data_IF_166457106276
#
_entry.id   IF_166457106276
#
_cell.length_a   1.000
_cell.length_b   1.000
_cell.length_c   1.000
_cell.angle_alpha   90.00
_cell.angle_beta   90.00
_cell.angle_gamma   90.00
#
_symmetry.space_group_name_H-M   'P 1'
#
loop_
_entity.id
_entity.type
_entity.pdbx_description
1 polymer ?
#
# COMPACT_ATOMS: atom_id res chain seq x y z
N UNK A 1 61.57 0.01 4.48
CA UNK A 1 60.78 -0.29 5.65
C UNK A 1 59.94 0.56 6.07
N UNK A 2 58.40 1.03 6.18
CA UNK A 2 57.98 2.12 7.36
C UNK A 2 56.35 1.42 6.43
N UNK A 3 55.77 0.63 7.80
CA UNK A 3 54.44 -0.41 7.35
C UNK A 3 53.38 0.62 7.19
N UNK A 4 52.38 0.36 6.22
CA UNK A 4 50.67 0.87 6.11
C UNK A 4 50.06 0.00 7.37
N UNK A 5 49.23 1.26 8.32
CA UNK A 5 47.79 0.62 9.10
C UNK A 5 47.44 1.79 8.53
N UNK A 6 46.08 1.33 7.29
CA UNK A 6 44.66 2.07 7.41
C UNK A 6 44.17 0.80 7.78
N UNK A 7 43.78 1.38 8.94
CA UNK A 7 42.30 1.20 10.12
C UNK A 7 41.45 1.26 9.23
N UNK A 8 40.95 0.52 8.52
CA UNK A 8 39.57 0.43 7.73
C UNK A 8 38.44 -0.01 8.77
N UNK A 9 37.70 1.58 9.55
CA UNK A 9 36.51 0.53 10.16
C UNK A 9 35.26 0.00 9.15
N UNK A 10 35.10 -1.08 9.62
CA UNK A 10 34.08 -1.22 9.25
C UNK A 10 32.81 -0.57 9.57
N UNK A 11 32.20 0.12 8.76
CA UNK A 11 31.21 0.43 9.55
C UNK A 11 29.93 -0.48 8.97
N UNK A 12 29.25 -0.86 9.74
CA UNK A 12 27.83 -1.94 9.02
C UNK A 12 26.85 -0.88 8.35
N UNK A 13 26.73 -1.27 7.41
CA UNK A 13 26.04 -0.75 6.35
C UNK A 13 24.83 -0.68 7.44
N UNK A 14 24.23 0.62 7.24
CA UNK A 14 22.69 0.25 8.00
C UNK A 14 21.82 -0.59 6.98
N UNK A 15 20.81 -1.53 7.90
CA UNK A 15 20.11 -2.81 7.74
C UNK A 15 18.83 -1.76 6.54
N UNK A 16 18.92 -2.31 5.24
CA UNK A 16 18.02 -1.84 4.40
C UNK A 16 16.71 -1.16 4.88
N UNK A 17 16.24 -0.65 5.02
CA UNK A 17 15.12 0.23 5.66
C UNK A 17 14.89 0.97 4.31
N UNK A 18 14.17 0.75 2.90
CA UNK A 18 14.14 1.14 2.03
C UNK A 18 12.29 2.11 2.51
N UNK A 19 12.46 3.26 3.02
CA UNK A 19 11.45 3.92 2.67
C UNK A 19 10.28 4.34 1.47
N UNK A 20 9.25 3.67 1.72
CA UNK A 20 8.64 3.50 0.49
C UNK A 20 8.02 5.07 0.63
N UNK A 21 8.08 6.05 -0.68
CA UNK A 21 7.71 7.30 -0.57
C UNK A 21 6.78 6.99 -1.72
N UNK A 22 5.56 7.39 -1.93
CA UNK A 22 4.95 7.51 -3.15
C UNK A 22 4.21 9.24 -3.04
N UNK A 23 4.00 9.59 -3.95
CA UNK A 23 3.26 11.41 -4.23
C UNK A 23 2.55 10.85 -5.61
N UNK A 24 1.80 11.75 -5.55
CA UNK A 24 0.50 12.31 -6.15
C UNK A 24 0.20 13.80 -6.48
N UNK A 25 0.32 14.31 -7.54
CA UNK A 25 -0.07 16.05 -7.69
C UNK A 25 -0.92 15.90 -8.87
N UNK A 26 -2.18 16.86 -8.76
CA UNK A 26 -3.33 17.16 -9.80
C UNK A 26 -3.58 18.13 -9.73
N UNK A 27 -4.55 18.70 -10.77
CA UNK A 27 -5.15 20.17 -10.62
C UNK A 27 -6.28 19.67 -11.66
N UNK A 28 -7.28 20.39 -10.96
CA UNK A 28 -8.81 19.93 -11.65
C UNK A 28 -9.40 21.98 -11.32
N UNK A 29 -10.64 21.11 -11.39
CA UNK A 29 -11.75 22.52 -11.30
C UNK A 29 -11.65 22.75 -9.85
N UNK A 30 -11.54 21.47 -8.74
CA UNK A 30 -11.61 22.38 -7.30
C UNK A 30 -10.22 23.04 -6.74
N UNK A 31 -8.97 22.59 -7.56
CA UNK A 31 -7.76 23.42 -7.31
C UNK A 31 -6.60 21.88 -7.27
N UNK A 32 -5.73 22.30 -6.61
CA UNK A 32 -4.59 21.59 -6.33
C UNK A 32 -4.67 20.44 -5.35
N UNK A 33 -4.46 19.19 -5.63
CA UNK A 33 -4.14 18.20 -5.01
C UNK A 33 -3.16 17.83 -5.01
N UNK A 34 -2.55 17.31 -3.53
CA UNK A 34 -1.19 16.82 -3.60
C UNK A 34 -1.34 15.54 -2.32
N UNK A 35 -0.40 14.57 -2.46
CA UNK A 35 -0.96 13.36 -1.88
C UNK A 35 0.39 13.16 -1.00
N UNK A 36 0.86 12.07 -0.26
CA UNK A 36 1.63 11.84 -0.05
C UNK A 36 1.44 10.45 1.19
N UNK A 37 2.23 9.00 0.47
CA UNK A 37 1.79 8.11 1.24
C UNK A 37 3.34 7.49 1.85
N UNK A 38 3.14 6.97 3.02
CA UNK A 38 4.75 6.62 3.44
C UNK A 38 4.71 5.55 4.29
N UNK A 39 5.45 4.41 3.89
CA UNK A 39 5.24 3.36 5.19
C UNK A 39 6.67 3.40 6.11
N UNK A 40 6.47 3.29 7.60
CA UNK A 40 7.72 3.40 8.55
C UNK A 40 7.75 2.74 9.33
N UNK A 41 8.63 1.99 10.29
CA UNK A 41 9.09 1.80 11.29
C UNK A 41 8.70 2.78 12.55
N UNK A 42 7.47 1.83 13.49
CA UNK A 42 6.77 2.84 14.68
C UNK A 42 7.64 2.10 16.01
N UNK A 43 7.13 2.76 16.88
CA UNK A 43 7.53 1.85 18.03
C UNK A 43 7.44 1.15 18.67
N UNK A 44 7.48 -0.22 18.99
CA UNK A 44 7.21 -1.48 19.43
C UNK A 44 6.93 -1.26 20.94
N UNK A 45 5.48 -2.21 21.32
CA UNK A 45 5.18 -2.17 23.09
C UNK A 45 5.98 -3.46 23.46
N UNK A 46 6.24 -4.58 22.79
CA UNK A 46 6.60 -5.65 23.15
C UNK A 46 8.02 -5.76 23.09
N UNK A 47 8.84 -6.45 23.80
CA UNK A 47 9.74 -6.97 23.47
C UNK A 47 10.36 -7.87 22.38
N UNK A 48 11.34 -7.82 21.62
CA UNK A 48 11.69 -8.64 20.29
C UNK A 48 10.83 -8.15 19.28
N UNK A 49 9.99 -7.46 19.12
CA UNK A 49 9.23 -7.04 18.16
C UNK A 49 9.12 -5.97 17.50
N UNK A 50 8.60 -6.16 16.17
CA UNK A 50 8.71 -4.74 15.30
C UNK A 50 7.17 -4.17 15.11
N UNK A 51 7.36 -3.08 14.93
CA UNK A 51 5.98 -2.55 14.38
C UNK A 51 6.07 -1.54 13.02
N UNK A 52 4.93 -1.83 12.04
CA UNK A 52 4.87 -0.77 10.89
C UNK A 52 3.86 -0.20 10.65
N UNK A 53 3.92 1.15 10.43
CA UNK A 53 2.65 2.19 9.80
C UNK A 53 2.82 2.17 8.29
N UNK A 54 1.64 2.37 7.60
CA UNK A 54 1.67 2.97 6.41
C UNK A 54 0.69 4.49 6.59
N UNK A 55 0.89 5.27 6.36
CA UNK A 55 0.38 7.19 6.74
C UNK A 55 0.46 7.57 4.96
N UNK A 56 -0.60 8.18 5.35
CA UNK A 56 -1.02 8.63 3.65
C UNK A 56 -1.89 9.95 4.04
N UNK A 57 -1.45 11.23 3.64
CA UNK A 57 -2.26 12.84 3.50
C UNK A 57 -2.28 12.82 2.06
N UNK A 58 -3.51 13.73 1.91
CA UNK A 58 -4.25 14.30 0.61
C UNK A 58 -4.48 15.23 1.47
N UNK A 59 -4.11 16.76 0.65
CA UNK A 59 -4.70 17.60 0.31
C UNK A 59 -5.35 18.41 -0.52
N UNK A 60 -5.90 19.25 -0.34
CA UNK A 60 -6.28 20.20 -1.73
C UNK A 60 -6.51 21.70 -1.56
N UNK A 61 -5.30 22.44 -2.23
CA UNK A 61 -5.15 23.70 -1.95
C UNK A 61 -4.08 24.07 -0.52
N UNK A 62 -3.61 23.21 -0.22
CA UNK A 62 -3.10 22.72 1.40
C UNK A 62 -3.74 22.41 2.49
N UNK A 63 -5.26 22.27 2.30
CA UNK A 63 -5.85 22.49 3.00
C UNK A 63 -6.09 20.90 3.64
N UNK A 64 -6.21 19.82 4.33
CA UNK A 64 -6.21 18.61 4.76
C UNK A 64 -7.87 17.90 4.29
N UNK A 65 -7.41 16.95 2.89
CA UNK A 65 -8.88 16.45 2.89
C UNK A 65 -9.08 14.92 3.35
N UNK A 66 -8.18 14.58 3.77
CA UNK A 66 -7.74 13.04 4.28
C UNK A 66 -6.74 12.41 4.59
N UNK A 67 -6.99 11.55 5.72
CA UNK A 67 -5.99 11.11 6.30
C UNK A 67 -5.89 9.58 6.04
N UNK A 68 -4.77 8.29 5.94
CA UNK A 68 -4.62 7.28 5.97
C UNK A 68 -3.71 7.18 7.01
N UNK A 69 -3.90 5.58 7.84
CA UNK A 69 -3.25 5.18 9.11
C UNK A 69 -3.59 4.01 9.12
N UNK A 70 -2.54 2.42 9.00
CA UNK A 70 -2.83 1.35 9.43
C UNK A 70 -1.29 1.15 9.83
N UNK A 71 -1.77 -0.10 10.23
CA UNK A 71 0.06 -0.53 10.78
C UNK A 71 -0.28 -2.17 11.20
N UNK A 72 0.98 -2.44 11.43
CA UNK A 72 1.11 -3.93 11.61
C UNK A 72 1.87 -4.07 12.99
N UNK A 73 1.36 -4.15 14.17
CA UNK A 73 1.87 -3.65 15.21
C UNK A 73 2.69 -4.93 16.74
N UNK A 74 3.87 -4.80 16.73
CA UNK A 74 4.13 -5.77 17.94
C UNK A 74 4.23 -7.45 17.09
N UNK A 75 4.53 -7.29 16.19
CA UNK A 75 4.95 -8.70 15.24
C UNK A 75 6.38 -9.22 15.82
N UNK A 76 6.50 -10.12 16.20
CA UNK A 76 7.68 -10.93 16.28
C UNK A 76 7.93 -12.24 15.13
N UNK A 77 7.37 -12.36 14.49
CA UNK A 77 7.91 -12.70 13.25
C UNK A 77 8.07 -12.06 11.95
N UNK A 78 8.00 -12.81 10.74
CA UNK A 78 8.10 -11.48 9.28
C UNK A 78 7.07 -10.55 8.94
N UNK A 79 7.50 -8.94 8.86
CA UNK A 79 6.01 -8.54 8.63
C UNK A 79 6.82 -7.59 7.48
N UNK A 80 5.16 -7.09 6.79
CA UNK A 80 5.65 -6.19 5.92
C UNK A 80 3.94 -5.21 5.46
N UNK A 81 4.36 -4.05 5.40
CA UNK A 81 3.16 -2.83 4.64
C UNK A 81 4.20 -2.49 3.19
N UNK A 82 3.35 -3.25 1.98
CA UNK A 82 3.81 -2.78 0.75
C UNK A 82 3.25 -2.35 0.13
N UNK A 83 2.99 -1.50 -0.75
CA UNK A 83 2.26 -0.45 -1.18
C UNK A 83 2.14 -0.81 -2.84
N UNK A 84 1.46 -1.39 -3.47
CA UNK A 84 1.41 -1.88 -4.82
C UNK A 84 1.64 -0.79 -5.64
N UNK A 85 2.33 -0.52 -6.61
CA UNK A 85 2.65 0.57 -7.60
C UNK A 85 1.34 0.23 -8.43
N UNK A 86 0.86 -0.21 -9.10
CA UNK A 86 -0.22 -0.61 -9.76
C UNK A 86 -1.70 -0.25 -9.43
N UNK A 87 -1.97 -0.30 -8.49
CA UNK A 87 -2.68 0.40 -7.63
C UNK A 87 -2.73 1.79 -6.88
N UNK A 88 -1.61 2.83 -7.15
CA UNK A 88 -1.03 4.09 -7.17
C UNK A 88 -1.33 5.07 -8.38
N UNK A 89 -2.72 5.11 -8.62
CA UNK A 89 -3.08 6.18 -9.93
C UNK A 89 -3.70 7.46 -9.41
N UNK A 90 -3.94 8.34 -10.49
CA UNK A 90 -5.09 9.29 -10.26
C UNK A 90 -5.84 8.87 -11.71
N UNK A 91 -6.77 9.09 -11.70
CA UNK A 91 -8.12 8.15 -12.91
C UNK A 91 -9.35 9.38 -12.74
N UNK A 92 -9.57 9.45 -14.01
CA UNK A 92 -10.90 10.29 -14.23
C UNK A 92 -11.94 9.06 -14.99
N UNK A 93 -13.00 8.94 -14.48
CA UNK A 93 -14.18 7.68 -14.83
C UNK A 93 -15.44 8.03 -15.58
N UNK A 94 -15.53 9.46 -15.30
CA UNK A 94 -17.17 10.13 -15.60
C UNK A 94 -17.03 10.96 -16.61
N UNK A 95 -16.33 11.29 -17.64
CA UNK A 95 -15.92 12.22 -18.48
C UNK A 95 -16.35 13.76 -18.29
N UNK A 96 -16.43 14.07 -16.68
CA UNK A 96 -16.49 15.25 -16.23
C UNK A 96 -15.45 16.07 -15.41
N UNK A 97 -14.36 15.71 -15.45
CA UNK A 97 -13.26 15.82 -14.89
C UNK A 97 -13.14 15.79 -13.01
N UNK A 98 -13.66 14.95 -12.87
CA UNK A 98 -13.76 14.32 -11.43
C UNK A 98 -12.89 12.92 -11.19
N UNK A 99 -11.47 13.62 -10.69
CA UNK A 99 -10.64 12.32 -10.50
C UNK A 99 -10.93 11.78 -8.87
N UNK A 100 -10.05 10.42 -9.23
CA UNK A 100 -10.32 9.68 -8.16
C UNK A 100 -8.67 9.45 -7.72
N UNK A 101 -8.15 9.76 -6.42
CA UNK A 101 -7.28 8.73 -6.54
C UNK A 101 -7.14 7.76 -5.92
N UNK A 102 -6.39 6.54 -6.16
CA UNK A 102 -6.68 5.18 -5.94
C UNK A 102 -5.03 4.90 -5.23
N UNK A 103 -5.59 4.26 -4.63
CA UNK A 103 -4.27 3.68 -3.44
C UNK A 103 -4.24 1.98 -3.35
N UNK A 104 -3.44 1.26 -3.41
CA UNK A 104 -3.48 -0.57 -2.36
C UNK A 104 -2.08 -0.80 -2.10
N UNK A 105 -2.37 -1.20 -0.85
CA UNK A 105 -1.09 -1.57 -0.42
C UNK A 105 -1.83 -2.97 0.70
N UNK A 106 -0.75 -3.77 0.81
CA UNK A 106 -0.85 -5.57 1.21
C UNK A 106 -0.07 -4.81 2.24
N UNK A 107 -0.82 -5.70 3.77
CA UNK A 107 0.36 -6.32 5.35
C UNK A 107 -0.02 -7.55 5.40
N UNK A 108 1.15 -7.95 6.26
CA UNK A 108 0.93 -9.22 6.96
C UNK A 108 1.57 -9.02 8.37
N UNK A 109 1.87 -10.17 9.29
CA UNK A 109 2.95 -10.32 10.39
C UNK A 109 2.83 -12.14 10.21
N UNK A 110 3.79 -12.60 9.84
CA UNK A 110 3.36 -14.24 9.25
C UNK A 110 5.26 -14.73 9.05
N UNK A 111 5.01 -16.03 9.24
CA UNK A 111 6.19 -16.88 9.17
C UNK A 111 6.16 -17.59 8.21
N UNK A 112 5.13 -17.66 7.06
CA UNK A 112 4.92 -18.91 6.01
C UNK A 112 4.22 -18.00 4.75
N UNK A 113 3.42 -18.70 4.44
CA UNK A 113 2.54 -18.27 3.11
C UNK A 113 1.08 -18.15 3.55
N UNK A 114 0.99 -17.81 4.55
CA UNK A 114 -0.22 -17.26 4.54
C UNK A 114 -0.89 -15.69 4.20
N UNK A 115 -1.80 -15.82 3.72
CA UNK A 115 -2.25 -14.47 3.14
C UNK A 115 -1.96 -13.12 3.15
N UNK A 116 -1.89 -12.09 2.89
CA UNK A 116 -1.64 -10.80 3.61
C UNK A 116 -2.52 -10.02 3.16
N UNK A 117 -3.59 -9.19 4.06
CA UNK A 117 -4.49 -8.35 3.86
C UNK A 117 -4.18 -7.63 2.71
N UNK A 118 -5.02 -7.59 1.72
CA UNK A 118 -4.86 -6.55 0.72
C UNK A 118 -6.39 -5.31 0.91
N UNK A 119 -5.75 -4.23 0.48
CA UNK A 119 -6.84 -3.39 0.72
C UNK A 119 -6.85 -1.94 -0.27
N UNK A 120 -7.84 -2.13 -1.20
CA UNK A 120 -7.60 -0.87 -2.75
C UNK A 120 -8.47 -0.20 -2.40
N UNK A 121 -7.86 1.23 -1.82
CA UNK A 121 -8.94 2.40 -1.58
C UNK A 121 -8.88 3.22 -2.89
N UNK A 122 -10.02 4.48 -3.14
CA UNK A 122 -10.69 5.23 -3.95
C UNK A 122 -10.55 6.47 -2.59
N UNK A 123 -10.00 7.50 -3.05
CA UNK A 123 -10.38 8.58 -2.71
C UNK A 123 -10.79 9.71 -3.40
N UNK A 124 -12.40 10.54 -3.05
CA UNK A 124 -12.90 12.08 -4.11
C UNK A 124 -13.46 12.08 -2.85
N UNK A 125 -13.28 13.72 -2.82
CA UNK A 125 -13.60 14.77 -2.09
C UNK A 125 -14.33 14.16 -0.65
N UNK A 126 -13.12 13.88 0.10
CA UNK A 126 -12.87 13.72 1.53
C UNK A 126 -13.74 12.32 1.78
N UNK A 127 -14.27 11.24 0.62
CA UNK A 127 -14.90 10.51 1.01
C UNK A 127 -13.50 8.79 0.49
N UNK A 128 -13.93 8.28 1.07
CA UNK A 128 -13.53 6.78 0.91
C UNK A 128 -14.18 6.08 0.10
N UNK A 129 -13.20 5.07 -0.55
CA UNK A 129 -14.11 4.01 -1.54
C UNK A 129 -13.53 2.45 -0.94
N UNK A 130 -13.80 1.44 -0.75
CA UNK A 130 -12.96 0.41 -0.40
C UNK A 130 -13.12 -0.68 -1.20
N UNK A 131 -12.31 -1.60 -1.35
CA UNK A 131 -11.93 -2.62 -1.99
C UNK A 131 -11.15 -3.61 -0.84
N UNK A 132 -11.51 -4.87 -0.49
CA UNK A 132 -10.74 -5.42 0.57
C UNK A 132 -10.77 -6.91 0.41
N UNK A 133 -9.29 -7.64 0.83
CA UNK A 133 -9.78 -8.97 0.22
C UNK A 133 -8.19 -9.73 0.64
N UNK A 134 -7.60 -10.31 0.34
CA UNK A 134 -6.45 -10.92 0.91
C UNK A 134 -5.74 -11.21 -0.65
N UNK A 135 -3.76 -11.26 -0.15
CA UNK A 135 -3.23 -11.83 -1.39
C UNK A 135 -3.67 -13.05 -1.71
N UNK A 136 -3.43 -13.72 -3.58
CA UNK A 136 -3.19 -14.67 -3.95
C UNK A 136 -1.82 -15.38 -4.64
N UNK A 137 -1.15 -16.16 -4.38
CA UNK A 137 -0.29 -16.76 -4.71
C UNK A 137 -0.07 -17.73 -6.15
N UNK A 138 0.43 -17.40 -6.63
CA UNK A 138 1.01 -17.96 -8.58
C UNK A 138 2.16 -18.37 -8.02
N UNK A 139 2.25 -19.52 -9.00
CA UNK A 139 3.64 -20.05 -8.90
C UNK A 139 3.58 -20.47 -10.35
N UNK A 140 4.62 -20.72 -11.12
CA UNK A 140 4.67 -20.62 -12.82
C UNK A 140 3.33 -20.58 -13.62
N UNK A 141 2.84 -19.64 -13.34
CA UNK A 141 1.36 -19.50 -13.62
C UNK A 141 0.40 -20.50 -13.27
N UNK A 142 0.69 -21.27 -12.58
CA UNK A 142 -0.71 -21.63 -11.66
C UNK A 142 -1.08 -20.93 -10.06
N UNK A 143 -2.13 -20.89 -9.61
CA UNK A 143 -2.54 -20.99 -8.35
C UNK A 143 -2.43 -21.88 -7.14
N UNK A 144 -1.56 -20.80 -6.49
CA UNK A 144 -0.69 -21.68 -4.92
C UNK A 144 -1.45 -21.89 -4.25
N UNK A 145 -1.62 -20.49 -3.74
CA UNK A 145 -2.67 -20.61 -2.19
C UNK A 145 -3.04 -19.06 -2.23
N UNK A 146 -4.43 -19.01 -2.02
CA UNK A 146 -5.44 -19.93 -1.69
C UNK A 146 -6.00 -20.42 -2.69
N UNK A 147 -5.94 -21.74 -3.15
CA UNK A 147 -6.70 -22.49 -4.21
C UNK A 147 -7.84 -22.13 -4.82
N UNK A 148 -9.05 -21.22 -4.21
CA UNK A 148 -9.64 -20.66 -4.71
C UNK A 148 -9.65 -19.24 -4.70
N UNK A 149 -9.35 -18.26 -5.73
CA UNK A 149 -9.27 -16.62 -5.61
C UNK A 149 -10.26 -16.46 -4.80
N UNK A 150 -10.17 -15.87 -3.09
CA UNK A 150 -10.84 -14.93 -2.71
C UNK A 150 -11.48 -13.96 -3.53
N UNK A 151 -13.34 -13.61 -3.48
CA UNK A 151 -13.77 -12.33 -4.13
C UNK A 151 -13.66 -11.60 -2.80
N UNK A 152 -12.94 -9.88 -3.42
CA UNK A 152 -12.86 -9.26 -2.70
C UNK A 152 -13.94 -8.63 -2.00
N UNK A 153 -14.57 -8.07 -1.17
CA UNK A 153 -15.51 -7.54 -0.38
C UNK A 153 -15.64 -5.80 -0.84
N UNK A 154 -16.55 -5.36 -1.35
CA UNK A 154 -16.42 -3.57 -1.20
C UNK A 154 -17.21 -3.09 -0.31
N UNK A 155 -16.68 -1.80 -0.04
CA UNK A 155 -17.65 -1.20 1.37
C UNK A 155 -18.59 -0.58 0.47
N UNK A 156 -19.84 0.16 1.24
CA UNK A 156 -21.04 0.51 0.74
C UNK A 156 -20.74 1.93 -0.48
N UNK A 157 -19.78 2.78 0.07
CA UNK A 157 -19.87 3.67 -1.03
C UNK A 157 -19.33 3.20 -1.77
N UNK A 158 -18.41 2.19 -2.16
CA UNK A 158 -17.89 1.76 -3.38
C UNK A 158 -19.22 0.74 -4.56
N UNK A 159 -20.17 -0.24 -3.50
CA UNK A 159 -21.20 -0.38 -3.80
C UNK A 159 -21.96 0.45 -4.61
N UNK A 160 -21.95 1.65 -4.12
CA UNK A 160 -23.06 2.32 -4.83
C UNK A 160 -22.48 3.45 -5.81
N UNK A 161 -20.92 3.12 -6.45
CA UNK A 161 -20.44 3.87 -7.45
C UNK A 161 -20.08 2.59 -8.32
N UNK A 162 -21.16 2.60 -9.42
CA UNK A 162 -20.84 1.12 -10.38
C UNK A 162 -20.03 1.55 -11.65
N UNK A 163 -19.44 2.64 -11.39
CA UNK A 163 -18.38 2.94 -12.40
C UNK A 163 -16.95 2.57 -11.99
N UNK A 164 -16.67 3.28 -10.47
CA UNK A 164 -15.31 3.10 -9.50
C UNK A 164 -15.43 1.41 -9.16
N UNK A 165 -16.86 1.12 -8.89
CA UNK A 165 -16.56 -0.41 -8.61
C UNK A 165 -16.10 -1.50 -9.84
N UNK A 166 -16.79 -1.07 -10.59
CA UNK A 166 -16.06 -1.84 -12.13
C UNK A 166 -14.59 -1.81 -12.39
N UNK A 167 -14.48 -0.49 -12.15
CA UNK A 167 -12.43 -0.28 -12.32
C UNK A 167 -11.79 -0.81 -11.28
N UNK A 168 -12.04 -0.89 -10.09
CA UNK A 168 -11.98 -1.45 -8.72
C UNK A 168 -11.56 -3.09 -9.07
N UNK A 169 -12.67 -3.47 -9.52
CA UNK A 169 -13.10 -4.90 -9.48
C UNK A 169 -12.15 -5.80 -10.78
N UNK A 170 -12.12 -4.81 -11.91
CA UNK A 170 -11.09 -5.14 -12.92
C UNK A 170 -9.80 -5.47 -13.04
N UNK A 171 -9.10 -4.55 -11.69
CA UNK A 171 -8.02 -4.16 -11.59
C UNK A 171 -7.57 -5.12 -10.46
N UNK A 172 -8.19 -5.47 -9.12
CA UNK A 172 -8.37 -6.70 -8.39
C UNK A 172 -7.02 -7.55 -8.58
N UNK A 173 -7.50 -8.58 -9.78
CA UNK A 173 -6.75 -9.46 -10.04
C UNK A 173 -4.79 -9.15 -9.87
N UNK A 174 -4.78 -8.15 -10.69
CA UNK A 174 -3.65 -7.84 -10.51
C UNK A 174 -2.90 -6.71 -9.15
N UNK A 175 -3.70 -6.22 -8.50
CA UNK A 175 -3.40 -6.17 -7.36
C UNK A 175 -2.97 -6.83 -5.84
N UNK A 176 -4.08 -7.68 -6.11
CA UNK A 176 -4.01 -8.63 -4.93
C UNK A 176 -3.44 -10.20 -5.46
N UNK A 177 -2.30 -10.06 -6.74
CA UNK A 177 -2.26 -11.25 -6.92
C UNK A 177 -0.49 -11.23 -6.66
N UNK A 178 0.13 -12.21 -6.12
CA UNK A 178 1.55 -12.55 -5.51
C UNK A 178 2.68 -13.21 -6.76
N UNK A 179 3.40 -13.06 -7.30
CA UNK A 179 3.64 -13.90 -7.91
C UNK A 179 5.48 -14.27 -7.22
N UNK A 180 5.20 -15.71 -7.00
CA UNK A 180 6.37 -16.95 -6.61
C UNK A 180 7.33 -16.97 -6.93
N UNK A 181 8.95 -16.77 -7.41
CA UNK A 181 9.70 -17.04 -8.92
C UNK A 181 10.18 -18.30 -7.94
#
# INVERSE_FOLDING_TARGET
>A
MKWIVLVGLLGAAPAYSSQQLYKALWLDNKGKHEVILSVDEIPATEEDSRSLAITGLGTLNGEQEWVLYDSVTNCNLDMFININPAGFEVVELTGKGDYYLLLSYSMACRGGLDPGDVKYFAYRNGKKFALRGVEHFVADGKPLYPEEKATPVAGTHLKNHPQLYRYMMKKWPDIATVMID
#
